data_IF_766803034724
#
_entry.id   IF_766803034724
#
_cell.length_a   1.000
_cell.length_b   1.000
_cell.length_c   1.000
_cell.angle_alpha   90.00
_cell.angle_beta   90.00
_cell.angle_gamma   90.00
#
_symmetry.space_group_name_H-M   'P 1'
#
loop_
_entity.id
_entity.type
_entity.pdbx_description
1 polymer ?
#
# COMPACT_ATOMS: atom_id res chain seq x y z
N UNK A 1 -24.18 7.38 0.42
CA UNK A 1 -23.52 5.94 0.71
C UNK A 1 -23.72 4.97 0.72
N UNK A 2 -24.02 4.76 -0.35
CA UNK A 2 -25.12 3.00 -0.42
C UNK A 2 -24.08 1.67 -0.27
N UNK A 3 -23.11 1.92 -0.94
CA UNK A 3 -22.31 1.15 -1.46
C UNK A 3 -20.87 0.43 -0.47
N UNK A 4 -21.04 0.64 0.60
CA UNK A 4 -20.32 0.28 1.81
C UNK A 4 -21.01 -1.02 2.47
N UNK A 5 -21.41 -1.69 1.80
CA UNK A 5 -22.06 -2.97 2.10
C UNK A 5 -21.12 -3.90 3.01
N UNK A 6 -21.74 -5.08 4.10
CA UNK A 6 -21.17 -6.05 4.64
C UNK A 6 -20.61 -6.51 3.75
N UNK A 7 -20.76 -7.22 2.64
CA UNK A 7 -20.16 -7.57 1.11
C UNK A 7 -18.87 -6.68 0.62
N UNK A 8 -18.58 -5.67 1.18
CA UNK A 8 -17.39 -4.98 0.66
C UNK A 8 -16.12 -5.18 0.21
N UNK A 9 -15.67 -5.44 -0.61
CA UNK A 9 -14.24 -6.19 -1.14
C UNK A 9 -13.43 -5.15 -1.29
N UNK A 10 -12.13 -5.15 -0.92
CA UNK A 10 -10.61 -4.53 -1.04
C UNK A 10 -9.65 -5.68 -1.40
N UNK A 11 -8.89 -5.23 -2.59
CA UNK A 11 -7.87 -5.61 -2.63
C UNK A 11 -6.45 -5.04 -1.32
N UNK A 12 -6.11 -5.40 -0.57
CA UNK A 12 -4.92 -5.10 0.19
C UNK A 12 -3.56 -5.06 -0.19
N UNK A 13 -3.09 -4.23 -0.20
CA UNK A 13 -1.52 -4.14 -0.23
C UNK A 13 -0.73 -3.69 0.92
N UNK A 14 0.54 -4.58 1.18
CA UNK A 14 1.51 -3.86 2.13
C UNK A 14 2.82 -4.60 2.18
N UNK A 15 3.72 -3.97 2.75
CA UNK A 15 5.35 -3.99 2.08
C UNK A 15 6.13 -4.65 3.11
N UNK A 16 7.27 -5.72 3.15
CA UNK A 16 8.11 -5.47 4.25
C UNK A 16 9.53 -5.53 4.33
N UNK A 17 10.45 -5.17 4.47
CA UNK A 17 12.40 -5.16 4.31
C UNK A 17 12.35 -5.27 5.14
N UNK A 18 13.79 -5.55 5.37
CA UNK A 18 15.10 -4.54 6.22
C UNK A 18 15.69 -4.11 4.82
N UNK A 19 16.96 -3.36 5.46
CA UNK A 19 17.47 -2.91 4.46
C UNK A 19 18.91 -3.75 3.91
N UNK A 20 19.38 -4.91 4.72
CA UNK A 20 20.61 -5.57 4.54
C UNK A 20 19.90 -7.08 4.16
N UNK A 21 17.96 -6.73 3.78
CA UNK A 21 17.84 -8.17 2.43
C UNK A 21 18.19 -7.90 1.38
N UNK A 22 18.07 -6.84 1.12
CA UNK A 22 18.23 -6.15 -0.52
C UNK A 22 17.04 -6.48 -1.40
N UNK A 23 15.68 -6.60 -1.14
CA UNK A 23 14.82 -7.08 -1.25
C UNK A 23 13.71 -6.44 -0.21
N UNK A 24 12.25 -5.77 -1.22
CA UNK A 24 11.06 -6.23 -0.42
C UNK A 24 10.33 -7.03 -0.21
N UNK A 25 9.05 -7.89 0.65
CA UNK A 25 8.14 -8.50 -0.19
C UNK A 25 7.29 -7.92 0.20
N UNK A 26 5.97 -8.06 -0.74
CA UNK A 26 4.85 -7.48 -1.43
C UNK A 26 3.54 -8.49 -1.15
N UNK A 27 2.76 -8.00 -0.17
CA UNK A 27 1.81 -9.15 -0.24
C UNK A 27 0.24 -8.55 -0.77
N UNK A 28 -0.61 -9.07 -0.97
CA UNK A 28 -1.77 -8.65 -1.42
C UNK A 28 -2.68 -9.63 -0.77
N UNK A 29 -3.48 -8.99 -0.41
CA UNK A 29 -5.08 -9.60 -0.19
C UNK A 29 -6.29 -9.26 -0.76
N UNK A 30 -7.04 -10.27 -1.04
CA UNK A 30 -8.96 -9.76 -1.49
C UNK A 30 -9.51 -10.40 0.12
N UNK A 31 -9.89 -9.04 0.50
CA UNK A 31 -10.55 -9.07 1.46
C UNK A 31 -11.61 -8.24 1.89
N UNK A 32 -12.97 -8.99 2.41
CA UNK A 32 -13.99 -7.94 3.29
C UNK A 32 -13.68 -7.13 4.06
N UNK A 33 -14.29 -5.88 4.10
CA UNK A 33 -14.29 -4.56 5.53
C UNK A 33 -14.11 -5.68 6.55
N UNK A 34 -14.93 -6.61 6.91
CA UNK A 34 -14.63 -7.31 8.21
C UNK A 34 -13.55 -8.16 8.46
N UNK A 35 -12.33 -8.50 7.80
CA UNK A 35 -11.14 -9.12 7.69
C UNK A 35 -11.85 -10.29 7.16
N UNK A 36 -12.26 -10.72 6.55
CA UNK A 36 -12.65 -12.18 5.79
C UNK A 36 -11.55 -12.11 4.69
N UNK A 37 -10.59 -13.26 4.93
CA UNK A 37 -9.77 -12.83 4.00
C UNK A 37 -10.41 -14.35 2.52
N UNK A 38 -10.11 -13.83 1.24
CA UNK A 38 -10.67 -15.12 0.39
C UNK A 38 -9.14 -15.37 -0.83
N UNK A 39 -8.66 -14.65 -1.00
CA UNK A 39 -7.33 -14.74 -2.09
C UNK A 39 -6.00 -13.82 -0.97
N UNK A 40 -4.81 -14.46 -1.24
CA UNK A 40 -3.80 -13.52 -1.39
C UNK A 40 -2.70 -13.85 -2.59
N UNK A 41 -1.83 -12.57 -2.86
CA UNK A 41 -0.53 -13.08 -3.63
C UNK A 41 0.39 -12.22 -3.16
N UNK A 42 2.07 -12.55 -3.71
CA UNK A 42 2.70 -11.91 -3.15
C UNK A 42 3.56 -11.39 -4.62
N UNK A 43 4.39 -10.78 -4.23
CA UNK A 43 5.13 -9.94 -5.26
C UNK A 43 6.82 -9.27 -4.08
N UNK A 44 7.84 -9.29 -5.20
CA UNK A 44 9.34 -9.03 -5.01
C UNK A 44 9.65 -7.70 -5.68
N UNK A 45 9.60 -6.65 -4.64
CA UNK A 45 10.57 -5.36 -5.17
C UNK A 45 11.74 -5.59 -4.68
N UNK A 46 12.64 -4.75 -6.23
CA UNK A 46 13.94 -3.94 -5.56
C UNK A 46 14.01 -2.92 -4.26
N UNK A 47 14.89 -3.30 -3.34
CA UNK A 47 14.98 -2.09 -2.39
C UNK A 47 15.60 -0.91 -2.99
N UNK A 48 15.01 0.27 -3.05
CA UNK A 48 15.44 1.21 -3.51
C UNK A 48 15.52 1.43 -5.28
N UNK A 49 14.52 0.15 -5.44
CA UNK A 49 14.30 0.45 -6.85
C UNK A 49 12.99 1.57 -7.67
N UNK A 50 12.72 1.16 -8.80
CA UNK A 50 11.52 1.83 -9.70
C UNK A 50 10.35 1.14 -9.96
N UNK A 51 10.36 0.03 -9.71
CA UNK A 51 9.47 -1.85 -9.54
C UNK A 51 8.17 -1.73 -8.86
N UNK A 52 8.44 -0.50 -7.49
CA UNK A 52 6.90 -1.12 -6.90
C UNK A 52 5.85 -1.26 -7.24
N UNK A 53 5.65 0.10 -8.29
CA UNK A 53 4.48 -0.10 -8.96
C UNK A 53 4.23 -1.19 -9.58
N UNK A 54 5.05 -1.77 -10.61
CA UNK A 54 4.30 -3.15 -11.14
C UNK A 54 4.19 -4.05 -10.35
N UNK A 55 5.33 -4.64 -9.53
CA UNK A 55 4.93 -5.44 -8.51
C UNK A 55 3.63 -5.19 -8.29
N UNK A 56 3.03 -4.14 -7.26
CA UNK A 56 1.51 -3.64 -7.00
C UNK A 56 0.65 -3.96 -7.91
N UNK A 57 0.76 -4.25 -8.99
CA UNK A 57 -0.04 -4.10 -10.13
C UNK A 57 -0.28 -5.76 -10.75
N UNK A 58 0.96 -6.33 -10.75
CA UNK A 58 0.66 -7.55 -10.79
C UNK A 58 -0.03 -8.56 -9.61
N UNK A 59 0.50 -7.51 -8.48
CA UNK A 59 -0.47 -8.43 -7.29
C UNK A 59 -2.15 -7.83 -7.70
N UNK A 60 -2.56 -6.73 -7.69
CA UNK A 60 -3.78 -6.13 -7.73
C UNK A 60 -4.57 -7.07 -8.86
N UNK A 61 -3.67 -7.23 -10.18
CA UNK A 61 -4.43 -7.80 -11.16
C UNK A 61 -4.24 -9.63 -10.72
N UNK A 62 -3.91 -10.37 -10.30
CA UNK A 62 -4.07 -11.65 -9.77
C UNK A 62 -4.92 -11.78 -8.69
N UNK A 63 -5.23 -10.44 -8.19
CA UNK A 63 -6.37 -10.90 -6.79
C UNK A 63 -7.92 -10.50 -7.94
N UNK A 64 -7.65 -9.22 -8.71
CA UNK A 64 -8.72 -8.72 -8.96
C UNK A 64 -9.78 -9.65 -9.91
N UNK A 65 -11.00 -8.77 -9.81
CA UNK A 65 -12.62 -9.57 -10.32
C UNK A 65 -13.46 -8.53 -10.00
N UNK A 66 -15.09 -9.25 -10.19
CA UNK A 66 -15.69 -7.80 -10.68
C UNK A 66 -16.47 -7.55 -9.18
N UNK A 67 -16.39 -8.28 -8.08
CA UNK A 67 -16.88 -7.79 -6.91
C UNK A 67 -15.85 -7.18 -5.99
N UNK A 68 -14.94 -7.32 -6.50
CA UNK A 68 -14.01 -5.66 -5.81
C UNK A 68 -14.06 -4.28 -5.77
N UNK A 69 -14.32 -3.76 -5.29
CA UNK A 69 -14.26 -1.91 -4.77
C UNK A 69 -13.13 -1.20 -4.89
N UNK A 70 -12.04 -1.62 -4.39
CA UNK A 70 -11.22 -0.47 -4.21
C UNK A 70 -9.67 -1.56 -3.98
N UNK A 71 -8.85 -0.96 -4.54
CA UNK A 71 -7.15 -0.93 -3.74
C UNK A 71 -7.22 -0.37 -2.24
N UNK A 72 -6.47 -0.89 -1.41
CA UNK A 72 -5.90 0.30 -0.55
C UNK A 72 -4.32 -0.30 -0.65
N UNK A 73 -3.58 0.74 -0.83
CA UNK A 73 -2.07 0.68 -0.30
C UNK A 73 -1.85 1.08 1.34
N UNK A 74 -0.56 0.30 1.69
CA UNK A 74 -0.15 0.44 3.08
C UNK A 74 0.87 1.59 2.94
N UNK A 75 0.36 1.90 1.96
CA UNK A 75 1.86 3.93 1.72
C UNK A 75 2.21 3.84 -0.13
N UNK A 76 2.76 4.86 -0.61
CA UNK A 76 3.22 5.20 -1.47
C UNK A 76 4.41 5.29 -1.95
N UNK A 77 5.22 5.69 -0.59
CA UNK A 77 6.68 5.89 -0.35
C UNK A 77 7.23 4.46 -0.09
N UNK A 78 7.70 3.50 -0.07
CA UNK A 78 7.72 2.27 0.20
C UNK A 78 9.36 1.81 -0.11
N UNK A 79 9.69 0.51 0.47
CA UNK A 79 10.92 -0.49 0.06
C UNK A 79 12.18 0.58 0.04
N UNK A 80 12.58 1.61 1.14
CA UNK A 80 13.49 2.58 0.73
C UNK A 80 13.65 3.48 -0.43
N UNK A 81 12.58 4.21 -0.50
CA UNK A 81 12.24 5.77 -1.69
C UNK A 81 11.89 5.00 -3.11
N UNK A 82 11.93 3.64 -2.93
CA UNK A 82 10.94 3.10 -4.07
C UNK A 82 9.21 3.46 -4.06
N UNK A 83 8.71 3.42 -4.85
CA UNK A 83 7.21 4.25 -4.86
C UNK A 83 6.09 3.10 -5.87
N UNK A 84 4.87 3.06 -5.01
CA UNK A 84 3.59 2.82 -5.53
C UNK A 84 2.84 3.83 -6.23
N UNK A 85 2.87 4.04 -7.75
CA UNK A 85 1.76 4.78 -8.37
C UNK A 85 0.60 4.54 -8.15
N UNK A 86 -0.28 4.87 -7.06
CA UNK A 86 -1.85 4.49 -7.47
C UNK A 86 -2.84 5.60 -8.17
N UNK A 87 -2.23 6.10 -8.92
CA UNK A 87 -2.57 6.66 -10.34
C UNK A 87 -2.86 5.81 -11.36
N UNK A 88 -1.88 5.05 -11.46
CA UNK A 88 -1.32 3.96 -12.70
C UNK A 88 -2.29 2.25 -12.34
N UNK A 89 -2.02 1.89 -10.85
CA UNK A 89 -3.12 1.42 -10.30
C UNK A 89 -4.29 1.50 -11.45
N UNK A 90 -4.83 3.07 -10.87
CA UNK A 90 -6.47 2.74 -11.14
C UNK A 90 -6.91 2.84 -12.52
N UNK A 91 -5.34 3.87 -13.72
CA UNK A 91 -5.92 3.84 -15.01
C UNK A 91 -5.89 1.94 -15.52
N UNK A 92 -4.77 1.75 -15.18
CA UNK A 92 -4.43 0.09 -15.88
C UNK A 92 -5.65 -0.79 -15.05
N UNK A 93 -6.20 -0.67 -14.36
CA UNK A 93 -7.15 -2.09 -13.46
C UNK A 93 -8.32 -1.36 -13.43
N UNK A 94 -8.37 -0.31 -13.67
CA UNK A 94 -10.10 0.31 -13.25
C UNK A 94 -10.54 0.31 -11.81
N UNK A 95 -9.58 -0.07 -10.65
CA UNK A 95 -10.17 0.05 -9.50
C UNK A 95 -9.44 0.97 -8.81
N UNK A 96 -10.90 1.62 -8.28
CA UNK A 96 -10.09 3.10 -7.44
C UNK A 96 -9.00 2.76 -6.82
N UNK A 97 -8.22 3.54 -5.67
CA UNK A 97 -6.85 3.08 -5.43
C UNK A 97 -6.62 4.23 -4.17
N UNK A 98 -6.13 3.93 -3.06
CA UNK A 98 -6.25 4.55 -2.09
C UNK A 98 -5.08 4.16 -1.52
N UNK A 99 -4.41 5.16 -0.71
CA UNK A 99 -3.36 4.80 -0.13
C UNK A 99 -2.91 5.74 1.27
N UNK A 100 -3.04 4.51 2.67
CA UNK A 100 -3.07 5.14 4.15
C UNK A 100 -1.73 4.86 4.50
N UNK A 101 -1.61 6.26 5.23
CA UNK A 101 -0.20 6.32 6.11
C UNK A 101 -0.90 6.56 7.76
N UNK A 102 -0.50 5.93 8.34
CA UNK A 102 -0.81 6.17 9.44
C UNK A 102 -0.20 7.03 10.63
N UNK A 103 1.59 7.32 10.02
CA UNK A 103 2.19 8.18 10.76
C UNK A 103 2.04 9.59 10.14
N UNK A 104 1.92 10.81 10.37
CA UNK A 104 2.95 11.96 9.71
C UNK A 104 3.97 11.71 8.93
N UNK A 105 3.46 11.84 7.51
CA UNK A 105 4.95 11.95 6.60
C UNK A 105 5.65 13.38 6.88
N UNK A 106 6.88 12.91 7.65
CA UNK A 106 7.75 13.86 8.00
C UNK A 106 9.24 13.59 7.00
N UNK A 107 9.72 14.67 7.19
CA UNK A 107 11.10 15.39 6.54
C UNK A 107 10.98 15.23 4.93
N UNK A 108 12.39 15.62 4.31
CA UNK A 108 12.35 16.09 3.53
C UNK A 108 12.82 14.67 2.02
N UNK A 109 11.92 14.34 2.13
CA UNK A 109 12.42 13.11 0.92
C UNK A 109 13.34 13.79 -0.39
N UNK A 110 13.06 15.11 -0.87
CA UNK A 110 13.78 15.25 -2.12
C UNK A 110 15.71 15.10 -1.91
N UNK A 111 15.35 16.23 -0.16
CA UNK A 111 17.29 16.06 0.21
C UNK A 111 17.39 14.60 0.49
N UNK A 112 16.94 13.88 1.07
CA UNK A 112 17.14 12.11 0.95
C UNK A 112 17.78 11.69 -0.03
N UNK A 113 17.07 11.84 -1.42
CA UNK A 113 16.51 11.37 -2.52
C UNK A 113 17.91 11.97 -3.04
N UNK A 114 18.12 13.49 -3.07
CA UNK A 114 19.97 13.81 -3.75
C UNK A 114 21.59 13.55 -3.21
N UNK A 115 20.88 12.90 -1.52
CA UNK A 115 21.88 12.31 -1.19
C UNK A 115 22.35 10.88 -1.00
N UNK A 116 21.20 9.94 -1.52
CA UNK A 116 21.41 8.56 -1.67
C UNK A 116 21.27 8.41 -3.14
N UNK A 117 20.87 8.73 -4.11
CA UNK A 117 20.66 8.00 -5.15
C UNK A 117 21.31 9.01 -6.00
N UNK A 118 21.39 8.56 -7.18
CA UNK A 118 22.63 9.25 -8.93
C UNK A 118 21.04 9.62 -9.65
N UNK A 119 20.05 9.22 -9.62
CA UNK A 119 19.07 9.45 -10.47
C UNK A 119 18.01 10.08 -9.85
N UNK A 120 18.62 10.79 -8.68
CA UNK A 120 17.46 11.29 -7.68
C UNK A 120 16.33 12.28 -8.68
N UNK A 121 16.89 12.87 -9.46
CA UNK A 121 15.61 13.95 -10.14
C UNK A 121 14.54 12.95 -10.77
N UNK A 122 14.47 12.17 -11.52
CA UNK A 122 13.77 11.18 -11.98
C UNK A 122 12.80 10.63 -10.70
N UNK A 123 13.83 10.06 -9.88
CA UNK A 123 12.87 9.63 -8.23
C UNK A 123 11.89 10.87 -7.80
N UNK A 124 12.26 11.54 -7.60
CA UNK A 124 11.72 13.09 -7.01
C UNK A 124 10.89 13.51 -8.27
N UNK A 125 10.32 13.73 -9.44
CA UNK A 125 9.82 13.36 -10.53
C UNK A 125 8.48 12.53 -10.18
N UNK A 126 8.79 11.45 -10.03
CA UNK A 126 8.04 10.51 -9.83
C UNK A 126 6.98 10.46 -8.67
N UNK A 127 7.90 10.60 -7.43
CA UNK A 127 7.38 10.55 -5.92
C UNK A 127 6.53 11.70 -6.01
N UNK A 128 7.22 12.85 -6.73
CA UNK A 128 6.04 14.27 -6.36
C UNK A 128 4.79 14.29 -7.27
N UNK A 129 4.59 13.75 -8.06
CA UNK A 129 3.35 13.58 -9.31
C UNK A 129 2.58 12.51 -7.85
N UNK A 130 2.71 11.53 -6.99
CA UNK A 130 1.91 11.49 -6.27
C UNK A 130 0.84 12.27 -5.79
N UNK A 131 0.91 13.41 -5.44
CA UNK A 131 0.09 14.44 -5.11
C UNK A 131 0.47 14.50 -3.41
N UNK A 132 -0.48 15.67 -3.09
CA UNK A 132 -0.69 15.98 -1.67
C UNK A 132 -1.31 14.72 -0.99
N UNK A 133 -0.83 14.64 0.14
CA UNK A 133 -2.47 14.12 1.51
C UNK A 133 -3.02 14.80 2.01
N UNK A 134 -4.11 13.85 1.52
CA UNK A 134 -5.14 14.67 2.95
C UNK A 134 -5.26 14.15 4.68
N UNK A 135 -5.23 14.76 5.17
CA UNK A 135 -5.34 14.42 6.76
C UNK A 135 -6.69 14.12 7.09
N UNK A 136 -7.25 12.98 7.67
CA UNK A 136 -8.43 12.70 8.54
C UNK A 136 -8.33 12.92 9.60
N UNK A 137 -8.80 12.85 10.73
CA UNK A 137 -8.74 12.85 12.29
C UNK A 137 -9.71 11.41 13.00
N UNK A 138 -9.05 10.51 13.29
CA UNK A 138 -10.24 9.37 13.77
C UNK A 138 -11.03 9.64 15.16
N UNK A 139 -12.39 9.14 15.31
CA UNK A 139 -13.08 9.22 16.02
C UNK A 139 -12.87 9.34 17.67
N UNK A 140 -11.59 8.39 17.92
CA UNK A 140 -11.13 7.84 19.15
C UNK A 140 -9.82 8.43 19.17
N UNK A 141 -9.42 9.54 18.31
CA UNK A 141 -8.26 9.51 18.66
C UNK A 141 -6.79 9.40 17.53
N UNK A 142 -6.23 10.21 17.13
CA UNK A 142 -4.72 9.84 16.36
C UNK A 142 -5.56 10.35 15.10
N UNK A 143 -4.87 9.93 13.65
CA UNK A 143 -4.71 10.52 11.88
C UNK A 143 -4.57 9.23 11.09
N UNK A 144 -5.04 9.39 10.07
CA UNK A 144 -4.75 8.77 8.91
C UNK A 144 -4.50 9.96 7.88
N UNK A 145 -3.67 9.38 6.83
CA UNK A 145 -3.16 10.27 5.99
C UNK A 145 -3.01 9.76 4.93
N UNK A 146 -4.12 10.42 3.55
CA UNK A 146 -4.36 9.36 2.83
C UNK A 146 -3.91 10.21 1.10
N UNK A 147 -4.03 9.35 -0.01
CA UNK A 147 -4.06 9.85 -1.27
C UNK A 147 -4.57 9.19 -1.62
N UNK A 148 -5.49 9.53 -3.21
CA UNK A 148 -6.31 8.81 -3.36
C UNK A 148 -6.83 8.95 -4.87
N UNK A 149 -7.22 7.74 -5.83
CA UNK A 149 -7.26 7.89 -7.60
C UNK A 149 -8.57 7.37 -7.65
N UNK A 150 -9.37 8.11 -8.29
CA UNK A 150 -10.56 7.33 -8.79
C UNK A 150 -11.45 7.41 -7.55
N UNK A 151 -10.90 8.10 -6.55
CA UNK A 151 -12.06 8.05 -5.45
C UNK A 151 -12.21 9.39 -4.48
N UNK A 152 -12.90 10.05 -4.44
CA UNK A 152 -12.81 11.14 -3.18
C UNK A 152 -11.59 11.00 -2.40
N UNK A 153 -10.93 11.64 -1.53
CA UNK A 153 -10.09 10.91 -0.19
C UNK A 153 -11.08 11.17 1.13
N UNK A 154 -12.41 11.60 0.98
CA UNK A 154 -13.49 11.38 2.52
C UNK A 154 -14.15 10.21 1.90
N UNK A 155 -14.46 9.69 0.52
CA UNK A 155 -14.78 8.41 0.76
C UNK A 155 -13.71 7.49 0.91
N UNK A 156 -12.49 7.68 0.40
CA UNK A 156 -11.26 6.85 0.69
C UNK A 156 -11.13 6.44 2.42
N UNK A 157 -11.44 7.55 3.00
CA UNK A 157 -11.54 7.65 4.74
C UNK A 157 -12.56 7.01 5.30
N UNK A 158 -13.61 7.11 4.74
CA UNK A 158 -15.12 6.18 4.94
C UNK A 158 -14.77 4.74 4.78
N UNK A 159 -14.18 4.65 3.78
CA UNK A 159 -13.65 2.63 3.11
C UNK A 159 -12.57 2.63 4.73
N UNK A 160 -11.68 3.44 4.74
CA UNK A 160 -10.92 2.97 5.89
C UNK A 160 -11.70 2.57 7.30
N UNK A 161 -12.34 3.60 7.58
CA UNK A 161 -13.68 3.79 8.63
C UNK A 161 -14.15 1.89 9.03
N UNK A 162 -14.67 2.27 7.57
CA UNK A 162 -16.01 1.10 7.68
C UNK A 162 -14.66 -1.04 7.68
N UNK A 163 -13.69 -0.44 7.44
CA UNK A 163 -12.62 -1.70 7.17
C UNK A 163 -11.70 -2.06 8.65
N UNK A 164 -11.96 -0.94 9.66
CA UNK A 164 -11.38 -1.22 10.76
C UNK A 164 -12.22 -2.04 11.27
N UNK A 165 -11.67 -2.46 12.43
CA UNK A 165 -11.64 -3.73 13.67
C UNK A 165 -10.81 -3.82 14.83
N UNK A 166 -9.64 -3.10 14.59
CA UNK A 166 -8.47 -3.13 15.90
C UNK A 166 -7.61 -2.03 15.59
N UNK A 167 -7.48 -1.18 16.26
CA UNK A 167 -6.51 -0.48 16.27
C UNK A 167 -6.57 0.49 14.91
N UNK A 168 -5.46 1.59 14.42
CA UNK A 168 -5.57 2.08 13.22
C UNK A 168 -5.44 2.01 11.90
N UNK A 169 -5.23 0.51 11.80
CA UNK A 169 -4.87 -0.03 10.29
C UNK A 169 -6.55 -0.58 9.81
N UNK A 170 -6.93 -0.15 8.55
CA UNK A 170 -8.20 -0.94 8.28
C UNK A 170 -7.44 -2.53 8.01
N UNK A 171 -8.22 -3.84 8.70
CA UNK A 171 -8.12 -4.54 8.38
C UNK A 171 -7.40 -5.52 7.40
N UNK A 172 -7.89 -5.34 6.30
CA UNK A 172 -7.42 -5.95 5.60
C UNK A 172 -5.94 -5.64 5.14
N UNK A 173 -5.42 -4.33 5.09
CA UNK A 173 -4.02 -3.74 5.11
C UNK A 173 -3.53 -4.63 6.50
N UNK A 174 -4.15 -4.52 7.57
CA UNK A 174 -3.24 -5.06 8.83
C UNK A 174 -2.98 -6.86 8.16
N UNK A 175 -3.37 -7.11 8.03
CA UNK A 175 -3.69 -8.51 7.51
C UNK A 175 -2.55 -8.66 6.55
N UNK A 176 -2.12 -7.71 5.25
CA UNK A 176 -1.43 -7.70 4.18
C UNK A 176 0.52 -7.42 4.51
N UNK A 177 0.26 -6.71 6.12
CA UNK A 177 1.31 -6.44 6.72
C UNK A 177 1.70 -7.25 7.25
N UNK A 178 0.76 -8.41 8.00
CA UNK A 178 1.35 -9.44 8.44
C UNK A 178 1.75 -10.32 8.06
N UNK A 179 1.11 -10.50 6.93
CA UNK A 179 1.56 -11.69 6.00
C UNK A 179 2.58 -11.60 4.95
N UNK A 180 3.31 -9.98 4.87
CA UNK A 180 4.48 -9.13 4.35
C UNK A 180 5.40 -9.83 5.04
N UNK A 181 5.76 -9.33 6.49
CA UNK A 181 6.61 -9.66 7.61
C UNK A 181 6.66 -10.96 7.54
N UNK A 182 5.66 -11.85 8.11
CA UNK A 182 6.14 -13.75 7.81
C UNK A 182 6.43 -13.73 6.99
N UNK A 183 5.80 -13.86 5.54
CA UNK A 183 6.87 -14.57 4.24
C UNK A 183 8.58 -14.01 4.20
N UNK A 184 8.68 -12.37 4.68
CA UNK A 184 9.98 -12.24 4.58
C UNK A 184 10.95 -12.71 5.06
N UNK A 185 10.67 -12.93 6.99
CA UNK A 185 11.14 -13.50 7.60
C UNK A 185 11.46 -14.79 7.07
N UNK A 186 10.43 -15.89 6.61
CA UNK A 186 10.30 -17.10 6.06
C UNK A 186 11.70 -17.48 4.86
N UNK A 187 11.83 -16.07 4.02
CA UNK A 187 12.71 -16.46 2.91
C UNK A 187 13.82 -15.99 3.48
N UNK A 188 14.23 -14.77 4.74
CA UNK A 188 15.80 -14.61 5.32
C UNK A 188 16.00 -16.08 5.28
N UNK A 189 15.03 -16.86 6.63
CA UNK A 189 15.56 -18.06 7.36
C UNK A 189 16.06 -19.21 6.23
N UNK A 190 15.68 -19.34 5.04
CA UNK A 190 16.23 -20.13 3.88
C UNK A 190 17.51 -19.85 3.85
N UNK A 191 17.74 -18.32 3.58
CA UNK A 191 19.23 -17.30 2.82
C UNK A 191 20.12 -18.24 3.83
N UNK A 192 19.85 -17.95 4.87
CA UNK A 192 21.29 -18.18 6.17
C UNK A 192 21.29 -19.56 6.02
N UNK A 193 20.41 -20.61 5.61
CA UNK A 193 20.37 -22.43 5.52
C UNK A 193 21.35 -22.69 3.99
N UNK A 194 21.62 -21.71 3.02
CA UNK A 194 22.47 -21.93 1.98
C UNK A 194 23.69 -21.60 2.24
#
# INVERSE_FOLDING_TARGET
MKWLQKNFKAIAVAESFRLEDGYSVYAGVLARRDGYVEKAAYAVASLGGADGTEEAIRIVESLKRPDVHVVMLGGCIVSFYNWIDGEEIWRRTGLPTACYVFEKPEGNIKAALEKLFPDWQERWSNISRLGPVVEFAYPEGGRIFIRSWGLDPKDAYKVALAARRHGKRPEPLRIAQVMAEAVRRFLEQRRVEC
#
